data_IF_566757144090
#
_entry.id   IF_566757144090
#
_cell.length_a   1.000
_cell.length_b   1.000
_cell.length_c   1.000
_cell.angle_alpha   90.00
_cell.angle_beta   90.00
_cell.angle_gamma   90.00
#
_symmetry.space_group_name_H-M   'P 1'
#
loop_
_entity.id
_entity.type
_entity.pdbx_description
1 polymer ?
#
# COMPACT_ATOMS: atom_id res chain seq x y z
N UNK A 1 28.93 46.72 -44.20
CA UNK A 1 28.58 45.28 -43.78
C UNK A 1 28.20 44.90 -45.46
N UNK A 2 28.85 43.51 -46.28
CA UNK A 2 28.90 43.02 -47.42
C UNK A 2 27.92 42.36 -47.35
N UNK A 3 27.22 42.31 -48.48
CA UNK A 3 25.68 41.26 -48.42
C UNK A 3 25.93 40.17 -48.33
N UNK A 4 27.14 39.66 -48.46
CA UNK A 4 27.35 38.12 -47.94
C UNK A 4 27.59 38.00 -46.35
N UNK A 5 27.68 38.70 -45.89
CA UNK A 5 27.95 38.69 -44.48
C UNK A 5 26.32 38.81 -43.42
N UNK A 6 26.11 39.92 -44.48
CA UNK A 6 24.43 39.78 -44.19
C UNK A 6 23.46 38.40 -44.37
N UNK A 7 23.84 37.91 -45.02
CA UNK A 7 23.29 36.51 -45.29
C UNK A 7 23.79 35.93 -44.42
N UNK A 8 24.82 35.52 -44.18
CA UNK A 8 25.50 34.62 -43.41
C UNK A 8 24.50 34.50 -41.68
N UNK A 9 24.67 35.85 -41.25
CA UNK A 9 23.75 36.37 -40.71
C UNK A 9 22.45 36.01 -40.07
N UNK A 10 21.78 36.20 -41.16
CA UNK A 10 20.39 36.00 -40.83
C UNK A 10 20.21 34.38 -40.91
N UNK A 11 20.90 33.75 -41.54
CA UNK A 11 20.73 31.76 -41.94
C UNK A 11 21.03 31.41 -40.18
N UNK A 12 22.18 32.29 -39.34
CA UNK A 12 22.89 31.82 -37.97
C UNK A 12 21.45 31.95 -37.11
N UNK A 13 20.70 33.18 -37.12
CA UNK A 13 19.93 33.69 -36.59
C UNK A 13 18.61 32.68 -36.84
N UNK A 14 18.44 32.86 -38.11
CA UNK A 14 17.24 31.55 -38.35
C UNK A 14 17.41 30.14 -37.55
N UNK A 15 18.83 29.50 -38.03
CA UNK A 15 18.64 28.54 -37.00
C UNK A 15 18.76 28.56 -35.54
N UNK A 16 19.28 29.38 -34.99
CA UNK A 16 19.48 29.60 -33.22
C UNK A 16 17.31 29.75 -33.22
N UNK A 17 16.64 30.30 -33.88
CA UNK A 17 15.14 30.35 -33.26
C UNK A 17 14.87 29.17 -33.69
N UNK A 18 15.31 28.38 -34.88
CA UNK A 18 14.73 26.66 -35.00
C UNK A 18 15.07 25.55 -33.56
N UNK A 19 16.12 26.40 -33.34
CA UNK A 19 16.56 25.53 -32.23
C UNK A 19 15.81 25.57 -30.44
N UNK A 20 15.52 26.68 -30.59
CA UNK A 20 14.91 26.83 -29.57
C UNK A 20 13.38 26.94 -29.70
N UNK A 21 12.59 27.01 -30.88
CA UNK A 21 11.08 26.31 -30.93
C UNK A 21 11.45 24.89 -30.70
N UNK A 22 12.16 24.21 -31.49
CA UNK A 22 12.15 22.64 -31.32
C UNK A 22 12.48 22.32 -29.96
N UNK A 23 13.52 22.94 -28.73
CA UNK A 23 13.50 22.74 -27.57
C UNK A 23 12.05 23.10 -26.40
N UNK A 24 11.90 24.12 -26.62
CA UNK A 24 10.12 24.16 -26.88
C UNK A 24 9.62 23.75 -27.02
N UNK A 25 9.42 23.07 -28.50
CA UNK A 25 8.31 22.00 -28.59
C UNK A 25 8.39 20.78 -27.93
N UNK A 26 9.94 20.20 -27.71
CA UNK A 26 9.94 18.97 -26.69
C UNK A 26 9.65 19.01 -25.55
N UNK A 27 9.84 20.38 -25.09
CA UNK A 27 9.39 20.40 -23.50
C UNK A 27 8.28 19.90 -23.46
N UNK A 28 7.10 20.58 -24.30
CA UNK A 28 5.65 20.66 -24.21
C UNK A 28 5.30 19.30 -24.50
N UNK A 29 6.02 18.07 -25.47
CA UNK A 29 5.44 17.29 -25.24
C UNK A 29 6.06 16.18 -24.33
N UNK A 30 7.19 16.35 -23.74
CA UNK A 30 7.54 15.78 -22.72
C UNK A 30 7.56 16.27 -20.92
N UNK A 31 6.09 16.89 -20.82
CA UNK A 31 5.63 17.27 -19.72
C UNK A 31 5.23 15.72 -18.92
N UNK A 32 6.02 15.29 -18.80
CA UNK A 32 6.15 14.00 -17.84
C UNK A 32 5.33 14.03 -16.61
N UNK A 33 3.80 13.53 -16.86
CA UNK A 33 3.29 13.71 -15.04
C UNK A 33 3.94 12.80 -14.47
N UNK A 34 4.05 13.45 -12.73
CA UNK A 34 4.95 12.59 -12.00
C UNK A 34 3.63 12.48 -10.94
N UNK A 35 4.04 11.48 -10.51
CA UNK A 35 2.68 10.69 -9.31
C UNK A 35 3.67 9.86 -8.14
N UNK A 36 3.37 10.41 -7.35
CA UNK A 36 4.18 10.23 -5.74
C UNK A 36 3.57 8.78 -5.11
N UNK A 37 3.28 7.84 -5.33
CA UNK A 37 2.92 6.89 -4.83
C UNK A 37 3.54 6.38 -3.38
N UNK A 38 3.39 6.56 -2.32
CA UNK A 38 3.82 5.85 -0.97
C UNK A 38 2.64 4.66 -0.71
N UNK A 39 3.54 3.17 -0.50
CA UNK A 39 3.16 1.82 -0.56
C UNK A 39 3.64 1.32 0.36
N UNK A 40 3.06 -0.01 1.11
CA UNK A 40 3.70 -0.85 1.72
C UNK A 40 4.40 -1.95 0.92
N UNK A 41 5.68 -2.29 1.10
CA UNK A 41 6.24 -3.55 0.27
C UNK A 41 5.41 -4.86 -0.03
N UNK A 42 4.62 -5.02 1.02
CA UNK A 42 3.66 -6.18 0.32
C UNK A 42 2.88 -5.88 -0.87
N UNK A 43 3.01 -4.75 -1.51
CA UNK A 43 2.31 -4.36 -2.38
C UNK A 43 3.40 -4.61 -3.75
N UNK A 44 4.79 -4.98 -3.50
CA UNK A 44 5.23 -5.19 -4.78
C UNK A 44 5.43 -6.02 -6.10
N UNK A 45 4.28 -7.19 -5.22
CA UNK A 45 4.33 -8.19 -6.32
C UNK A 45 3.38 -7.69 -7.65
N UNK A 46 2.48 -6.72 -7.10
CA UNK A 46 1.47 -5.52 -8.12
C UNK A 46 1.96 -4.45 -8.64
N UNK A 47 3.42 -4.15 -8.25
CA UNK A 47 4.09 -3.12 -8.66
C UNK A 47 4.07 -2.79 -10.28
N UNK A 48 4.91 -3.64 -10.45
CA UNK A 48 5.70 -4.05 -11.85
C UNK A 48 4.14 -3.72 -12.98
N UNK A 49 3.52 -4.18 -12.43
CA UNK A 49 1.63 -4.33 -13.64
C UNK A 49 1.43 -2.58 -13.67
N UNK A 50 1.42 -1.89 -12.27
CA UNK A 50 1.47 -0.51 -12.06
C UNK A 50 2.05 0.57 -12.57
N UNK A 51 3.55 0.30 -12.58
CA UNK A 51 4.74 0.95 -13.34
C UNK A 51 4.39 1.17 -14.76
N UNK A 52 3.80 -0.35 -15.26
CA UNK A 52 3.71 -0.39 -16.76
C UNK A 52 2.61 0.03 -17.64
N UNK A 53 1.18 0.11 -16.64
CA UNK A 53 0.03 0.76 -16.70
C UNK A 53 0.41 2.47 -16.53
N UNK A 54 0.95 3.24 -15.59
CA UNK A 54 1.61 4.29 -15.29
C UNK A 54 2.01 5.23 -17.06
N UNK A 55 3.44 3.90 -17.03
CA UNK A 55 3.97 4.46 -18.47
C UNK A 55 2.83 4.56 -19.23
N UNK A 56 2.55 3.58 -19.58
CA UNK A 56 1.43 3.28 -21.08
C UNK A 56 0.47 4.84 -21.25
N UNK A 57 0.25 5.08 -19.89
CA UNK A 57 -0.63 6.58 -19.44
C UNK A 57 -0.15 7.72 -19.49
N UNK A 58 1.41 8.02 -19.85
CA UNK A 58 2.68 8.88 -20.03
C UNK A 58 2.73 9.47 -19.12
N UNK A 59 2.46 8.60 -17.68
CA UNK A 59 2.69 9.07 -16.29
C UNK A 59 4.20 8.46 -15.39
N UNK A 60 4.85 8.97 -14.94
CA UNK A 60 6.16 8.69 -14.10
C UNK A 60 5.70 8.31 -12.92
N UNK A 61 5.37 7.55 -12.49
CA UNK A 61 5.60 6.65 -11.02
C UNK A 61 6.70 6.79 -10.27
N UNK A 62 6.57 7.40 -9.43
CA UNK A 62 7.54 7.29 -8.52
C UNK A 62 6.93 6.54 -6.76
N UNK A 63 7.29 5.20 -6.79
CA UNK A 63 7.14 5.03 -5.81
C UNK A 63 8.21 4.65 -4.64
N UNK A 64 7.43 5.13 -3.24
CA UNK A 64 8.60 4.87 -1.69
C UNK A 64 7.76 3.81 -1.22
N UNK A 65 8.76 3.39 -0.48
CA UNK A 65 8.39 2.36 -0.11
C UNK A 65 8.67 2.12 1.49
N UNK A 66 7.50 1.87 2.32
CA UNK A 66 7.40 1.91 3.69
C UNK A 66 6.52 1.03 4.65
N UNK A 67 6.94 0.86 6.14
CA UNK A 67 6.04 -0.52 6.51
C UNK A 67 4.87 0.67 7.24
N UNK A 68 3.49 0.27 6.84
CA UNK A 68 2.18 1.20 7.60
C UNK A 68 2.48 2.15 8.25
N UNK A 69 3.27 1.72 9.65
CA UNK A 69 3.32 2.82 10.42
C UNK A 69 4.19 3.63 10.07
N UNK A 70 5.20 3.63 9.57
CA UNK A 70 6.24 4.46 8.96
C UNK A 70 5.51 5.14 7.80
N UNK A 71 4.53 4.85 7.08
CA UNK A 71 3.76 5.53 5.88
C UNK A 71 2.68 6.68 7.24
N UNK A 72 2.44 6.38 8.27
CA UNK A 72 1.50 7.26 9.18
C UNK A 72 2.48 8.51 9.64
N UNK A 73 3.90 8.63 9.59
CA UNK A 73 4.67 9.45 9.80
C UNK A 73 5.18 10.09 8.77
N UNK A 74 5.35 9.46 7.70
CA UNK A 74 5.81 10.26 6.46
C UNK A 74 4.51 11.24 5.92
N UNK A 75 3.46 10.53 5.72
CA UNK A 75 1.58 11.14 5.66
C UNK A 75 2.06 12.81 6.80
N UNK A 76 2.30 12.34 7.68
CA UNK A 76 2.28 13.83 8.75
C UNK A 76 3.47 14.92 8.32
N UNK A 77 4.46 14.74 8.02
CA UNK A 77 5.45 15.52 7.10
C UNK A 77 4.70 16.36 5.87
N UNK A 78 5.32 17.70 5.76
CA UNK A 78 4.85 18.47 4.16
C UNK A 78 5.38 17.59 2.97
N UNK A 79 5.37 16.48 3.27
CA UNK A 79 5.81 15.40 2.08
C UNK A 79 4.29 15.57 1.08
N UNK A 80 4.87 16.01 -0.11
CA UNK A 80 3.34 16.13 -1.26
C UNK A 80 3.60 14.38 -1.70
N UNK A 81 2.66 13.06 -1.56
CA UNK A 81 2.28 12.19 -2.09
C UNK A 81 0.95 12.59 -2.79
N UNK A 82 0.81 11.71 -3.90
CA UNK A 82 -0.06 11.88 -4.84
C UNK A 82 -1.35 10.88 -3.96
N UNK A 83 -0.72 9.50 -3.77
CA UNK A 83 -1.56 8.55 -3.34
C UNK A 83 -1.04 7.80 -2.12
N UNK A 84 -1.21 6.77 -1.58
CA UNK A 84 -0.93 5.78 -0.39
C UNK A 84 -1.65 4.76 -0.87
N UNK A 85 -0.80 3.53 -0.36
CA UNK A 85 -1.33 2.14 -0.95
C UNK A 85 -0.59 1.54 0.45
N UNK A 86 -1.78 1.49 1.76
CA UNK A 86 -1.52 0.27 2.93
C UNK A 86 -1.81 -0.77 2.77
N UNK A 87 -1.59 -1.54 3.65
CA UNK A 87 -1.82 -3.30 3.35
C UNK A 87 -2.99 -2.77 3.92
N UNK A 88 -3.14 -2.16 5.27
CA UNK A 88 -4.74 -2.52 6.17
C UNK A 88 -5.14 -1.15 5.83
N UNK A 89 -6.59 -1.02 5.63
CA UNK A 89 -7.58 -0.05 5.55
C UNK A 89 -7.19 0.74 7.35
N UNK A 90 -7.24 -0.39 8.09
CA UNK A 90 -7.41 0.27 9.96
C UNK A 90 -6.09 1.37 9.98
N UNK A 91 -5.13 1.88 9.38
CA UNK A 91 -4.12 2.76 9.59
C UNK A 91 -4.88 3.73 8.69
N UNK A 92 -5.41 4.00 7.66
CA UNK A 92 -6.08 5.20 7.61
C UNK A 92 -6.96 6.27 8.30
N UNK A 93 -8.06 4.88 9.35
CA UNK A 93 -8.78 5.58 10.65
C UNK A 93 -7.55 5.89 11.91
N UNK A 94 -6.72 6.10 11.69
CA UNK A 94 -5.82 6.34 12.36
C UNK A 94 -5.40 7.90 12.20
N UNK A 95 -5.65 8.43 10.94
CA UNK A 95 -4.94 9.61 10.46
C UNK A 95 -5.67 10.34 10.95
N UNK A 96 -5.52 11.62 11.99
CA UNK A 96 -6.10 12.46 12.53
C UNK A 96 -5.86 13.82 12.06
N UNK A 97 -4.29 14.18 10.72
CA UNK A 97 -4.35 15.37 10.21
C UNK A 97 -3.82 15.02 8.94
N UNK A 98 -4.06 14.10 7.99
CA UNK A 98 -4.16 14.29 6.68
C UNK A 98 -5.66 13.87 6.31
N UNK A 99 -5.88 14.80 5.39
CA UNK A 99 -6.84 14.85 4.63
C UNK A 99 -7.20 13.72 3.44
N UNK A 100 -7.93 12.45 3.40
CA UNK A 100 -8.17 11.40 2.30
C UNK A 100 -9.29 11.57 1.60
N UNK A 101 -9.07 11.69 0.42
CA UNK A 101 -10.71 12.13 -0.42
C UNK A 101 -11.04 11.05 -1.07
N UNK A 102 -10.10 9.95 -1.95
CA UNK A 102 -10.74 8.92 -2.35
C UNK A 102 -10.03 7.17 -1.98
N UNK A 103 -10.62 6.56 -1.07
CA UNK A 103 -9.84 6.01 -0.01
C UNK A 103 -10.68 4.78 -0.79
N UNK A 104 -10.39 3.91 -0.89
CA UNK A 104 -11.27 2.26 -1.77
C UNK A 104 -10.33 1.24 -0.84
N UNK A 105 -11.36 0.02 -0.87
CA UNK A 105 -10.75 -0.80 -0.69
C UNK A 105 -10.45 -1.86 -2.02
N UNK A 106 -9.43 -2.65 -2.24
CA UNK A 106 -8.92 -2.69 -3.46
C UNK A 106 -8.55 -4.40 -3.82
N UNK A 107 -8.36 -5.17 -2.54
CA UNK A 107 -7.97 -6.67 -2.37
C UNK A 107 -8.28 -6.38 -0.88
N UNK A 108 -8.57 -7.99 -0.60
CA UNK A 108 -8.57 -8.74 0.79
C UNK A 108 -7.82 -9.71 1.15
N UNK A 109 -6.81 -9.77 2.05
CA UNK A 109 -6.01 -10.97 2.30
C UNK A 109 -6.45 -11.39 3.50
N UNK A 110 -7.16 -13.08 3.49
CA UNK A 110 -7.49 -13.41 4.56
C UNK A 110 -6.54 -14.42 5.23
N UNK A 111 -6.53 -13.76 6.52
CA UNK A 111 -5.57 -14.49 7.71
C UNK A 111 -6.09 -15.38 8.14
N UNK A 112 -5.30 -16.51 7.82
CA UNK A 112 -5.65 -18.14 8.55
C UNK A 112 -4.98 -18.55 9.76
N UNK A 113 -5.09 -19.46 10.24
CA UNK A 113 -4.26 -20.18 11.13
C UNK A 113 -3.69 -21.08 10.71
N UNK A 114 -2.68 -21.41 10.64
CA UNK A 114 -1.70 -22.81 9.74
C UNK A 114 -1.62 -23.71 11.30
N UNK A 115 -2.11 -24.69 11.12
CA UNK A 115 -1.66 -25.80 12.37
C UNK A 115 -1.11 -26.93 11.40
N UNK A 116 0.22 -27.72 12.09
CA UNK A 116 0.65 -29.10 11.93
C UNK A 116 -0.31 -30.09 11.78
N UNK A 117 -0.17 -30.35 10.31
CA UNK A 117 -1.50 -31.85 10.30
C UNK A 117 -1.52 -32.63 11.81
N UNK A 118 -0.24 -32.92 12.16
CA UNK A 118 -0.34 -34.09 13.34
C UNK A 118 -1.14 -33.77 14.83
N UNK A 119 -0.41 -32.07 14.93
CA UNK A 119 -1.60 -31.44 16.21
C UNK A 119 -3.08 -31.35 15.58
N UNK A 120 -3.59 -31.37 14.40
CA UNK A 120 -4.83 -31.29 14.28
C UNK A 120 -5.44 -32.54 14.38
N UNK A 121 -4.56 -33.66 13.85
CA UNK A 121 -5.28 -35.01 14.29
C UNK A 121 -5.67 -35.06 15.82
N UNK A 122 -4.12 -34.97 16.77
CA UNK A 122 -4.79 -35.02 17.99
C UNK A 122 -5.36 -33.96 18.85
N UNK A 123 -6.06 -33.29 18.13
CA UNK A 123 -6.81 -32.08 18.39
C UNK A 123 -8.61 -32.76 18.20
N UNK A 124 -8.82 -33.92 17.21
CA UNK A 124 -10.13 -34.14 16.51
C UNK A 124 -10.52 -32.73 15.30
N UNK A 125 -9.26 -32.28 14.56
CA UNK A 125 -9.50 -31.12 13.47
C UNK A 125 -9.50 -31.50 12.32
N UNK A 126 -9.27 -32.70 11.86
CA UNK A 126 -9.65 -33.02 10.23
C UNK A 126 -10.93 -33.42 9.84
N UNK A 127 -11.52 -34.31 10.59
CA UNK A 127 -12.89 -34.53 10.03
C UNK A 127 -14.13 -34.02 10.44
N UNK A 128 -14.19 -32.50 11.13
CA UNK A 128 -15.38 -32.02 10.95
C UNK A 128 -15.26 -30.03 10.57
N UNK A 129 -16.25 -29.70 11.04
CA UNK A 129 -15.85 -28.27 10.52
C UNK A 129 -15.21 -27.89 11.99
N UNK A 130 -14.38 -26.82 11.85
CA UNK A 130 -13.88 -25.94 12.57
C UNK A 130 -14.04 -24.72 12.99
N UNK A 131 -15.15 -24.53 14.07
CA UNK A 131 -14.65 -22.88 14.56
C UNK A 131 -13.88 -22.36 15.53
N UNK A 132 -14.37 -20.96 15.66
CA UNK A 132 -13.11 -20.22 16.59
C UNK A 132 -13.44 -20.42 17.89
N UNK A 133 -14.93 -21.09 18.38
CA UNK A 133 -15.29 -21.80 19.58
C UNK A 133 -14.38 -23.12 20.02
N UNK A 134 -13.79 -23.58 19.10
CA UNK A 134 -12.92 -24.99 19.40
C UNK A 134 -11.56 -24.93 19.02
N UNK A 135 -11.15 -24.07 18.28
CA UNK A 135 -9.32 -23.23 18.41
C UNK A 135 -9.33 -22.41 19.76
N UNK A 136 -10.43 -21.75 20.12
CA UNK A 136 -10.62 -21.29 21.75
C UNK A 136 -10.20 -22.43 22.83
N UNK A 137 -11.19 -23.50 22.74
CA UNK A 137 -10.88 -24.15 23.49
C UNK A 137 -10.11 -25.04 23.68
N UNK A 138 -9.23 -25.17 22.67
CA UNK A 138 -8.07 -25.82 22.26
C UNK A 138 -6.92 -25.08 23.44
N UNK A 139 -7.23 -23.54 23.39
CA UNK A 139 -6.26 -22.92 23.75
C UNK A 139 -6.21 -22.73 25.22
N UNK A 140 -7.64 -22.52 25.43
CA UNK A 140 -7.76 -22.19 26.92
C UNK A 140 -7.61 -23.44 27.75
N UNK A 141 -7.42 -24.74 27.38
CA UNK A 141 -7.18 -26.46 27.85
C UNK A 141 -5.84 -26.17 27.40
N UNK A 142 -4.92 -25.45 27.06
CA UNK A 142 -3.90 -25.69 27.03
C UNK A 142 -2.95 -26.61 25.81
N UNK A 143 -3.73 -27.25 25.10
CA UNK A 143 -3.61 -28.52 24.12
C UNK A 143 -3.34 -27.77 23.23
N UNK A 144 -3.48 -26.92 22.50
CA UNK A 144 -2.79 -25.78 21.50
C UNK A 144 -2.38 -24.52 21.75
N UNK A 145 -0.92 -24.58 21.75
CA UNK A 145 -0.05 -23.14 21.81
C UNK A 145 0.20 -22.92 19.95
N UNK A 146 0.12 -21.13 20.48
CA UNK A 146 0.37 -21.00 18.99
C UNK A 146 1.32 -19.52 18.81
N UNK A 147 2.03 -19.24 18.03
CA UNK A 147 2.59 -17.63 17.65
C UNK A 147 1.93 -17.06 17.08
N UNK A 148 2.40 -15.91 16.93
CA UNK A 148 1.95 -15.03 15.78
C UNK A 148 2.83 -13.97 15.74
N UNK A 149 3.04 -13.09 14.63
CA UNK A 149 3.60 -12.11 14.38
C UNK A 149 3.22 -10.98 15.40
N UNK A 150 4.13 -9.71 15.70
CA UNK A 150 3.75 -8.86 16.75
C UNK A 150 2.80 -8.19 16.38
N UNK A 151 1.83 -8.04 16.84
CA UNK A 151 0.63 -7.48 17.14
C UNK A 151 0.90 -6.09 17.09
N UNK A 152 1.83 -5.07 17.42
CA UNK A 152 1.67 -3.93 17.10
C UNK A 152 2.83 -3.39 15.94
N UNK A 153 3.63 -4.13 15.60
CA UNK A 153 3.82 -3.93 14.33
C UNK A 153 4.08 -4.53 12.83
N UNK A 154 2.83 -5.50 12.87
CA UNK A 154 2.58 -6.38 11.44
C UNK A 154 0.78 -6.34 11.35
N UNK A 155 1.05 -6.63 10.47
CA UNK A 155 -0.34 -6.44 9.60
C UNK A 155 -1.16 -7.66 10.50
N UNK A 156 -0.53 -8.64 10.09
CA UNK A 156 -1.19 -10.39 10.17
C UNK A 156 -1.11 -10.34 11.68
N UNK A 157 -0.68 -9.81 12.54
CA UNK A 157 0.05 -10.04 14.08
C UNK A 157 -1.73 -9.22 14.50
N UNK A 158 -1.52 -8.26 13.95
CA UNK A 158 -3.12 -6.87 14.49
C UNK A 158 -3.85 -7.30 13.84
N UNK A 159 -4.24 -7.92 12.81
CA UNK A 159 -5.46 -8.96 12.27
C UNK A 159 -6.04 -10.00 12.54
N UNK A 160 -4.84 -11.21 13.36
CA UNK A 160 -5.05 -12.49 14.36
C UNK A 160 -5.85 -11.82 15.70
N UNK A 161 -4.79 -10.83 16.00
CA UNK A 161 -5.09 -10.51 17.63
C UNK A 161 -6.85 -9.61 17.61
N UNK A 162 -7.58 -8.92 16.52
CA UNK A 162 -8.59 -8.61 16.22
C UNK A 162 -9.45 -9.67 16.35
N UNK A 163 -8.97 -10.49 15.54
CA UNK A 163 -10.13 -11.61 14.91
C UNK A 163 -10.18 -12.38 16.42
N UNK A 164 -9.04 -12.60 17.61
CA UNK A 164 -9.45 -13.41 18.58
C UNK A 164 -10.43 -13.01 19.84
N UNK A 165 -10.14 -10.97 19.76
CA UNK A 165 -10.99 -10.35 20.61
C UNK A 165 -12.24 -10.35 19.98
N UNK A 166 -12.82 -10.80 18.28
CA UNK A 166 -14.01 -10.50 17.93
C UNK A 166 -14.87 -11.70 18.15
N UNK A 167 -13.81 -13.00 18.40
CA UNK A 167 -14.17 -14.30 18.59
C UNK A 167 -14.35 -14.50 20.10
N UNK A 168 -13.86 -14.27 20.84
CA UNK A 168 -14.03 -13.85 22.28
C UNK A 168 -14.98 -13.05 22.58
N UNK A 169 -15.64 -11.93 22.23
CA UNK A 169 -17.17 -11.39 22.45
C UNK A 169 -17.97 -11.76 21.58
N UNK A 170 -17.95 -13.20 21.50
CA UNK A 170 -19.17 -13.89 20.73
C UNK A 170 -19.16 -13.44 18.95
N UNK A 171 -17.90 -12.80 18.31
CA UNK A 171 -18.90 -12.51 17.12
C UNK A 171 -19.14 -11.39 16.54
N UNK A 172 -19.76 -10.04 17.55
CA UNK A 172 -20.31 -9.18 16.87
C UNK A 172 -19.89 -8.21 15.57
N UNK A 173 -21.01 -7.74 14.93
CA UNK A 173 -20.64 -6.90 13.59
C UNK A 173 -19.41 -5.88 14.02
N UNK A 174 -19.92 -5.21 15.28
CA UNK A 174 -18.63 -4.15 16.00
C UNK A 174 -18.33 -4.46 17.04
N UNK A 175 -17.10 -4.30 17.36
CA UNK A 175 -16.46 -4.81 18.59
C UNK A 175 -16.12 -3.38 19.55
N UNK A 176 -16.82 -3.79 20.26
CA UNK A 176 -16.68 -1.94 21.58
C UNK A 176 -15.99 -2.92 22.74
N UNK A 177 -15.58 -1.34 22.91
CA UNK A 177 -14.90 -1.72 24.68
C UNK A 177 -15.70 -2.56 25.79
N UNK A 178 -16.91 -2.07 25.98
CA UNK A 178 -17.36 -3.14 27.01
C UNK A 178 -17.53 -4.46 26.80
N UNK A 179 -17.42 -4.91 25.32
CA UNK A 179 -17.47 -6.43 25.25
C UNK A 179 -15.84 -6.73 25.53
N UNK A 180 -14.84 -6.58 26.22
CA UNK A 180 -13.47 -6.89 26.11
C UNK A 180 -13.07 -6.71 27.79
N UNK A 181 -14.18 -6.70 28.56
CA UNK A 181 -14.28 -6.21 29.92
C UNK A 181 -14.38 -7.70 30.63
#
# INVERSE_FOLDING_TARGET
MNKVLRYIIYILVSYIVIIFLFSSFVSIISNDKKFYLLSNPDNKDFMNNLITYAKSEGIKLKVQYADDLEILDYLKEDNVYDGVWMSNSIWLYMLNDVKVINSKSISINPVVMGVKKSKAESLNFTNKDIYNKDIMSAIKNKKLKYIMSSVTKTNTGLTAYLGFLNSLAGSPEILTSDMLK
#
